data_IF_285292878572
#
_entry.id   IF_285292878572
#
_cell.length_a   1.000
_cell.length_b   1.000
_cell.length_c   1.000
_cell.angle_alpha   90.00
_cell.angle_beta   90.00
_cell.angle_gamma   90.00
#
_symmetry.space_group_name_H-M   'P 1'
#
loop_
_entity.id
_entity.type
_entity.pdbx_description
1 polymer ?
#
# COMPACT_ATOMS: atom_id res chain seq x y z
N UNK A 1 4.27 -13.56 -5.76
CA UNK A 1 2.86 -14.25 -6.58
C UNK A 1 3.09 -15.75 -5.46
N UNK A 2 1.86 -16.29 -5.39
CA UNK A 2 1.75 -17.49 -5.04
C UNK A 2 1.76 -18.36 -6.06
N UNK A 3 2.73 -19.31 -5.82
CA UNK A 3 3.44 -21.13 -6.91
C UNK A 3 3.27 -22.05 -5.70
N UNK A 4 2.40 -23.47 -6.68
CA UNK A 4 3.31 -24.27 -6.03
C UNK A 4 4.97 -24.99 -5.82
N UNK A 5 4.69 -25.29 -4.47
CA UNK A 5 6.36 -25.49 -4.01
C UNK A 5 6.79 -26.42 -4.99
N UNK A 6 6.39 -27.63 -5.28
CA UNK A 6 6.69 -29.10 -6.20
C UNK A 6 7.17 -28.15 -7.17
N UNK A 7 6.42 -27.75 -7.88
CA UNK A 7 6.37 -26.71 -9.40
C UNK A 7 7.56 -26.02 -9.66
N UNK A 8 7.90 -25.52 -8.81
CA UNK A 8 8.88 -24.27 -7.90
C UNK A 8 10.38 -24.69 -8.21
N UNK A 9 10.09 -25.68 -7.18
CA UNK A 9 11.67 -26.51 -7.29
C UNK A 9 11.91 -27.70 -8.23
N UNK A 10 11.01 -27.64 -9.29
CA UNK A 10 11.30 -28.86 -10.14
C UNK A 10 11.76 -27.73 -11.75
N UNK A 11 11.80 -26.64 -11.41
CA UNK A 11 12.09 -25.25 -12.34
C UNK A 11 14.10 -25.33 -12.64
N UNK A 12 14.32 -25.05 -13.39
CA UNK A 12 15.96 -24.42 -13.47
C UNK A 12 16.08 -23.71 -12.83
N UNK A 13 16.88 -23.16 -12.58
CA UNK A 13 17.80 -21.82 -11.69
C UNK A 13 17.40 -20.74 -12.71
N UNK A 14 17.89 -20.75 -13.96
CA UNK A 14 17.47 -19.73 -14.97
C UNK A 14 16.00 -19.18 -15.08
N UNK A 15 14.85 -20.52 -15.11
CA UNK A 15 13.67 -19.83 -14.89
C UNK A 15 12.81 -19.71 -13.53
N UNK A 16 13.57 -20.11 -12.58
CA UNK A 16 13.38 -19.23 -11.64
C UNK A 16 13.47 -18.03 -10.64
N UNK A 17 14.63 -17.70 -11.86
CA UNK A 17 15.29 -16.16 -11.72
C UNK A 17 14.39 -15.43 -12.50
N UNK A 18 13.96 -15.83 -13.55
CA UNK A 18 13.10 -15.66 -14.99
C UNK A 18 12.11 -15.21 -14.38
N UNK A 19 11.11 -16.03 -13.48
CA UNK A 19 9.86 -16.01 -12.76
C UNK A 19 10.45 -14.68 -11.46
N UNK A 20 11.10 -14.65 -10.81
CA UNK A 20 11.29 -13.86 -9.71
C UNK A 20 11.58 -12.19 -10.61
N UNK A 21 12.00 -11.83 -11.21
CA UNK A 21 12.12 -10.91 -12.01
C UNK A 21 11.37 -10.15 -13.11
N UNK A 22 10.56 -11.23 -13.40
CA UNK A 22 8.95 -10.57 -14.14
C UNK A 22 7.81 -10.38 -13.33
N UNK A 23 8.09 -11.33 -12.11
CA UNK A 23 7.02 -10.68 -10.75
C UNK A 23 7.12 -9.50 -10.10
N UNK A 24 8.47 -9.09 -10.16
CA UNK A 24 9.27 -8.10 -9.48
C UNK A 24 8.65 -6.74 -10.30
N UNK A 25 9.18 -6.90 -11.40
CA UNK A 25 9.27 -5.93 -12.62
C UNK A 25 7.42 -5.32 -12.65
N UNK A 26 6.61 -6.60 -12.58
CA UNK A 26 4.93 -6.37 -12.70
C UNK A 26 4.87 -5.83 -11.33
N UNK A 27 5.25 -6.23 -10.40
CA UNK A 27 4.93 -5.42 -9.19
C UNK A 27 5.50 -3.56 -9.33
N UNK A 28 6.38 -3.49 -10.01
CA UNK A 28 6.96 -2.13 -9.91
C UNK A 28 6.28 -1.12 -10.94
N UNK A 29 5.64 -1.90 -12.22
CA UNK A 29 4.87 -1.47 -13.84
C UNK A 29 3.47 -0.91 -12.99
N UNK A 30 2.86 -2.06 -11.98
CA UNK A 30 1.58 -2.05 -12.19
C UNK A 30 1.48 -0.30 -11.19
N UNK A 31 2.33 -0.14 -10.22
CA UNK A 31 2.54 0.66 -9.29
C UNK A 31 2.23 1.97 -10.34
N UNK A 32 3.09 2.02 -10.98
CA UNK A 32 3.83 3.10 -12.01
C UNK A 32 2.54 3.41 -13.07
N UNK A 33 1.76 2.22 -13.31
CA UNK A 33 0.08 2.21 -14.48
C UNK A 33 -0.91 3.10 -13.08
N UNK A 34 -0.84 2.50 -12.06
CA UNK A 34 -1.87 2.91 -10.96
C UNK A 34 -1.82 4.18 -11.01
N UNK A 35 -0.65 4.94 -10.83
CA UNK A 35 -0.49 6.42 -10.84
C UNK A 35 -0.65 7.61 -12.07
N UNK A 36 -0.16 6.73 -13.11
CA UNK A 36 -0.49 7.62 -14.48
C UNK A 36 -1.92 7.65 -14.21
N UNK A 37 -2.53 6.51 -14.30
CA UNK A 37 -4.00 6.35 -14.93
C UNK A 37 -5.20 7.10 -13.81
N UNK A 38 -4.63 7.25 -12.35
CA UNK A 38 -5.70 7.09 -11.35
C UNK A 38 -6.10 8.98 -11.49
N UNK A 39 -5.27 9.85 -11.75
CA UNK A 39 -5.55 10.99 -11.84
C UNK A 39 -6.61 11.79 -13.24
N UNK A 40 -6.24 10.77 -14.49
CA UNK A 40 -7.07 11.09 -15.32
C UNK A 40 -8.25 10.36 -15.12
N UNK A 41 -8.60 9.31 -15.03
CA UNK A 41 -9.99 8.88 -14.37
C UNK A 41 -10.49 9.38 -13.36
N UNK A 42 -10.53 9.63 -12.34
CA UNK A 42 -10.63 10.44 -11.18
C UNK A 42 -11.66 11.62 -11.94
N UNK A 43 -10.79 12.21 -12.88
CA UNK A 43 -11.61 13.79 -13.38
C UNK A 43 -12.58 13.40 -14.15
N UNK A 44 -12.73 12.19 -14.97
CA UNK A 44 -13.96 11.60 -15.65
C UNK A 44 -14.95 11.01 -14.78
N UNK A 45 -14.32 10.38 -13.59
CA UNK A 45 -16.10 10.30 -12.90
C UNK A 45 -16.43 11.04 -12.88
N UNK A 46 -15.96 12.52 -12.10
CA UNK A 46 -16.55 13.29 -11.54
C UNK A 46 -16.93 14.28 -12.54
N UNK A 47 -16.52 14.77 -13.57
CA UNK A 47 -17.11 15.50 -14.98
C UNK A 47 -18.43 14.62 -15.96
N UNK A 48 -17.85 13.61 -15.98
CA UNK A 48 -19.14 12.63 -17.21
C UNK A 48 -19.83 12.01 -16.55
N UNK A 49 -19.67 11.57 -15.15
CA UNK A 49 -20.50 10.20 -14.60
C UNK A 49 -21.22 10.68 -13.00
N UNK A 50 -21.33 12.09 -12.50
CA UNK A 50 -21.45 12.82 -11.87
C UNK A 50 -20.78 12.81 -10.41
N UNK A 51 -19.71 11.64 -10.13
CA UNK A 51 -19.21 11.25 -9.18
C UNK A 51 -19.39 12.30 -7.74
N UNK A 52 -19.57 11.94 -6.96
CA UNK A 52 -19.89 12.95 -5.47
C UNK A 52 -18.11 12.65 -4.82
N UNK A 53 -17.01 13.35 -4.42
CA UNK A 53 -15.95 12.78 -3.57
C UNK A 53 -16.18 12.80 -2.66
N UNK A 54 -15.96 12.34 -0.88
CA UNK A 54 -16.59 12.82 -0.05
C UNK A 54 -15.00 12.19 0.93
N UNK A 55 -14.64 12.77 2.09
CA UNK A 55 -13.92 12.04 3.09
C UNK A 55 -14.97 11.65 4.13
N UNK A 56 -14.14 10.22 4.99
CA UNK A 56 -14.84 10.25 6.17
C UNK A 56 -13.98 11.36 7.23
N UNK A 57 -14.98 11.59 8.10
CA UNK A 57 -14.80 12.37 9.75
C UNK A 57 -13.42 11.57 10.07
N UNK A 58 -12.75 12.69 10.75
CA UNK A 58 -11.89 12.36 11.94
C UNK A 58 -12.38 10.98 13.00
N UNK A 59 -13.65 11.46 13.38
CA UNK A 59 -14.45 10.50 13.86
C UNK A 59 -14.59 9.32 13.78
N UNK A 60 -14.58 8.84 12.49
CA UNK A 60 -14.50 7.90 11.49
C UNK A 60 -13.51 7.44 11.43
N UNK A 61 -12.32 7.91 11.09
CA UNK A 61 -11.18 7.56 10.76
C UNK A 61 -10.60 6.68 12.39
N UNK A 62 -10.75 7.92 13.28
CA UNK A 62 -10.18 7.34 14.61
C UNK A 62 -10.56 5.85 14.64
N UNK A 63 -12.24 5.45 14.76
CA UNK A 63 -13.00 4.66 14.69
C UNK A 63 -12.40 3.07 14.41
N UNK A 64 -11.95 3.48 12.90
CA UNK A 64 -11.14 2.33 12.40
C UNK A 64 -9.90 2.14 12.89
N UNK A 65 -8.73 3.15 13.70
CA UNK A 65 -7.60 3.05 14.19
C UNK A 65 -7.94 2.01 15.09
N UNK A 66 -9.54 1.83 16.34
CA UNK A 66 -9.30 1.41 17.58
C UNK A 66 -10.08 0.00 16.88
N UNK A 67 -10.64 -0.23 16.13
CA UNK A 67 -11.25 -1.38 15.47
C UNK A 67 -9.67 -1.95 14.91
N UNK A 68 -9.37 -1.66 14.03
CA UNK A 68 -7.69 -2.24 13.91
C UNK A 68 -6.41 -2.68 14.66
N UNK A 69 -6.87 -1.86 16.05
CA UNK A 69 -6.31 -2.20 17.46
C UNK A 69 -6.94 -3.39 17.86
N UNK A 70 -7.99 -3.78 18.21
CA UNK A 70 -9.05 -4.86 18.53
C UNK A 70 -8.14 -6.32 17.76
N UNK A 71 -8.44 -5.84 16.51
CA UNK A 71 -8.28 -6.84 15.57
C UNK A 71 -6.62 -7.72 15.70
N UNK A 72 -5.56 -6.55 15.49
CA UNK A 72 -4.70 -6.85 15.82
C UNK A 72 -4.23 -7.50 17.27
N UNK A 73 -5.05 -7.06 18.13
CA UNK A 73 -4.38 -8.01 19.33
C UNK A 73 -5.45 -9.19 19.31
N UNK A 74 -6.30 -9.59 18.56
CA UNK A 74 -6.74 -11.27 18.38
C UNK A 74 -5.52 -11.93 17.54
N UNK A 75 -5.19 -10.82 16.58
CA UNK A 75 -4.38 -11.56 15.74
C UNK A 75 -2.58 -12.33 16.32
N UNK A 76 -2.45 -11.07 17.10
CA UNK A 76 -0.94 -11.66 17.93
C UNK A 76 -1.20 -12.60 19.04
N UNK A 77 -2.12 -13.04 19.35
CA UNK A 77 -2.58 -13.94 19.88
C UNK A 77 -2.93 -15.69 19.46
N UNK A 78 -3.17 -15.32 18.17
CA UNK A 78 -3.39 -16.30 17.56
C UNK A 78 -2.38 -17.26 17.12
N UNK A 79 -1.03 -16.69 17.33
CA UNK A 79 0.28 -17.91 17.08
C UNK A 79 1.77 -16.32 17.41
N UNK A 80 2.61 -17.43 18.16
CA UNK A 80 3.88 -16.89 18.44
C UNK A 80 4.47 -16.33 16.63
N UNK A 81 4.30 -16.79 15.39
CA UNK A 81 4.59 -16.42 14.42
C UNK A 81 3.88 -14.98 13.93
N UNK A 82 2.64 -15.15 14.06
CA UNK A 82 1.78 -13.96 13.85
C UNK A 82 2.61 -12.92 14.61
N UNK A 83 2.37 -13.09 16.01
CA UNK A 83 3.08 -12.41 17.07
C UNK A 83 4.56 -11.14 16.40
N UNK A 84 5.31 -12.57 16.18
CA UNK A 84 6.81 -11.51 15.74
C UNK A 84 5.98 -11.00 14.01
N UNK A 85 6.17 -11.56 13.19
CA UNK A 85 5.03 -10.60 12.32
C UNK A 85 4.78 -8.79 12.44
N UNK A 86 4.03 -9.27 13.43
CA UNK A 86 3.40 -7.66 13.96
C UNK A 86 3.92 -7.00 14.60
N UNK A 87 5.10 -6.96 15.54
CA UNK A 87 5.91 -6.87 15.94
C UNK A 87 7.34 -6.53 14.84
N UNK A 88 7.25 -6.92 14.01
CA UNK A 88 8.09 -6.79 12.61
C UNK A 88 7.56 -5.46 11.96
N UNK A 89 6.66 -6.10 11.66
CA UNK A 89 5.28 -4.61 11.00
C UNK A 89 5.89 -3.46 11.71
N UNK A 90 5.29 -3.52 12.75
CA UNK A 90 5.59 -1.97 14.04
C UNK A 90 6.30 -1.01 13.63
N UNK A 91 7.34 -1.76 13.64
CA UNK A 91 8.82 -1.05 13.69
C UNK A 91 9.41 -0.58 12.25
N UNK A 92 8.57 -1.40 10.71
CA UNK A 92 9.15 -0.86 9.91
C UNK A 92 7.80 0.32 9.28
N UNK A 93 6.83 0.48 10.41
CA UNK A 93 5.29 1.48 9.99
C UNK A 93 5.76 2.46 10.98
N UNK A 94 6.49 2.70 11.70
CA UNK A 94 6.65 3.39 12.22
C UNK A 94 8.00 4.29 12.15
N UNK A 95 9.18 3.99 11.52
CA UNK A 95 10.12 4.18 11.06
C UNK A 95 9.84 4.51 9.66
N UNK A 96 9.43 3.99 8.53
CA UNK A 96 8.93 4.30 7.69
C UNK A 96 8.34 6.08 7.21
N UNK A 97 7.00 5.91 7.90
CA UNK A 97 6.32 6.86 8.82
C UNK A 97 6.72 7.75 8.92
N UNK A 98 7.45 8.16 9.86
CA UNK A 98 8.22 9.16 10.63
C UNK A 98 9.25 9.98 9.47
N UNK A 99 9.28 9.19 8.34
CA UNK A 99 10.41 9.43 7.62
C UNK A 99 9.47 10.41 6.20
N UNK A 100 8.55 9.56 5.93
CA UNK A 100 7.52 10.20 4.76
C UNK A 100 6.96 11.16 5.44
N UNK A 101 6.42 11.45 6.48
CA UNK A 101 5.79 12.61 7.14
C UNK A 101 6.60 13.66 6.60
N UNK A 102 7.83 13.86 6.81
CA UNK A 102 9.00 14.94 6.61
C UNK A 102 9.53 14.92 4.80
N UNK A 103 9.04 13.76 4.25
CA UNK A 103 9.44 13.84 2.66
C UNK A 103 8.18 13.83 1.87
N UNK A 104 8.33 12.98 1.51
CA UNK A 104 7.23 13.33 0.49
C UNK A 104 5.70 13.41 0.70
N UNK A 105 5.33 13.48 1.82
CA UNK A 105 3.79 13.72 2.15
C UNK A 105 4.11 15.42 2.38
N UNK A 106 4.91 16.39 3.15
CA UNK A 106 5.28 17.42 3.24
C UNK A 106 5.65 18.19 1.74
N UNK A 107 6.71 17.57 1.16
CA UNK A 107 6.77 18.27 0.00
C UNK A 107 5.85 18.34 -0.92
N UNK A 108 5.11 16.83 -1.18
CA UNK A 108 3.29 17.19 -2.21
C UNK A 108 2.45 18.18 -1.75
N UNK A 109 2.49 18.66 -0.11
CA UNK A 109 1.76 19.75 0.37
C UNK A 109 2.04 20.74 -0.27
N UNK A 110 3.11 21.11 0.08
CA UNK A 110 4.20 22.39 -0.07
C UNK A 110 4.08 22.78 -1.63
N UNK A 111 4.72 21.73 -2.51
CA UNK A 111 4.81 22.02 -4.17
C UNK A 111 3.17 22.30 -4.77
N UNK A 112 2.22 21.27 -4.07
CA UNK A 112 0.92 21.41 -4.72
C UNK A 112 0.42 22.92 -4.23
N UNK A 113 0.29 23.09 -2.82
CA UNK A 113 0.15 24.86 -2.44
C UNK A 113 0.74 25.81 -3.59
N UNK A 114 1.65 25.74 -3.94
CA UNK A 114 2.28 26.78 -4.45
C UNK A 114 1.80 26.60 -6.13
N UNK A 115 1.69 25.53 -6.61
CA UNK A 115 0.99 25.34 -7.78
C UNK A 115 -0.14 25.78 -7.83
N UNK A 116 -1.19 25.63 -6.96
CA UNK A 116 -2.44 25.88 -6.95
C UNK A 116 -3.24 24.57 -7.35
N UNK A 117 -2.68 23.51 -7.11
CA UNK A 117 -3.20 22.33 -7.51
C UNK A 117 -4.07 22.06 -6.35
N UNK A 118 -5.84 21.47 -6.54
CA UNK A 118 -6.39 21.50 -5.62
C UNK A 118 -7.00 20.07 -5.52
#
# INVERSE_FOLDING_TARGET
IGINEKFWKGLSKSDQLMVEAASSMENDVMMSEYSWNNGRFLAKLQAEQGVKLRRFSDEIYDSFGEAAEEVFEEVVNHSDLAKRVHESFLVARAEVGAWQNIADVEYLRQRNRVLGIK
#
